data_IF_341619093535
#
_entry.id   IF_341619093535
#
_cell.length_a   1.000
_cell.length_b   1.000
_cell.length_c   1.000
_cell.angle_alpha   90.00
_cell.angle_beta   90.00
_cell.angle_gamma   90.00
#
_symmetry.space_group_name_H-M   'P 1'
#
loop_
_entity.id
_entity.type
_entity.pdbx_description
1 polymer ?
#
# COMPACT_ATOMS: atom_id res chain seq x y z
N UNK A 1 3.05 -18.47 -0.39
CA UNK A 1 2.44 -18.48 0.38
C UNK A 1 3.13 -17.57 1.52
N UNK A 2 4.77 -17.86 2.12
CA UNK A 2 5.16 -17.22 3.19
C UNK A 2 6.60 -16.14 2.37
N UNK A 3 6.05 -15.65 1.48
CA UNK A 3 6.49 -14.60 0.69
C UNK A 3 5.30 -13.36 1.09
N UNK A 4 4.75 -14.06 0.44
CA UNK A 4 3.28 -12.66 0.31
C UNK A 4 2.97 -12.43 2.02
N UNK A 5 2.82 -13.35 2.87
CA UNK A 5 2.74 -13.03 4.30
C UNK A 5 3.88 -12.06 5.05
N UNK A 6 5.02 -12.51 4.67
CA UNK A 6 6.24 -11.56 4.77
C UNK A 6 6.28 -10.08 4.00
N UNK A 7 5.38 -9.99 3.05
CA UNK A 7 5.25 -8.46 2.40
C UNK A 7 4.16 -7.90 3.46
N UNK A 8 3.03 -8.87 4.04
CA UNK A 8 2.02 -7.82 4.64
C UNK A 8 2.41 -7.91 5.86
N UNK A 9 3.26 -8.29 6.86
CA UNK A 9 4.05 -7.86 8.47
C UNK A 9 4.94 -6.56 7.43
N UNK A 10 5.34 -6.57 6.71
CA UNK A 10 6.46 -5.41 5.92
C UNK A 10 5.47 -4.40 5.58
N UNK A 11 3.65 -4.04 5.22
CA UNK A 11 3.93 -3.13 5.42
C UNK A 11 2.86 -2.78 6.55
N UNK A 12 2.64 -3.60 7.47
CA UNK A 12 2.18 -3.28 8.73
C UNK A 12 3.24 -2.69 9.63
N UNK A 13 4.25 -2.78 9.77
CA UNK A 13 5.19 -2.53 9.83
C UNK A 13 5.90 -0.81 9.82
N UNK A 14 5.73 -0.89 8.17
CA UNK A 14 6.05 0.37 7.25
C UNK A 14 5.51 1.94 8.25
N UNK A 15 4.12 1.93 8.09
CA UNK A 15 3.60 2.95 9.13
C UNK A 15 3.58 3.56 10.62
N UNK A 16 4.30 2.15 11.02
CA UNK A 16 4.71 2.50 12.25
C UNK A 16 6.13 3.02 12.79
N UNK A 17 7.22 2.57 11.89
CA UNK A 17 8.54 3.09 11.64
C UNK A 17 8.36 4.39 11.10
N UNK A 18 7.69 4.43 9.94
CA UNK A 18 7.30 5.94 9.55
C UNK A 18 6.73 7.25 10.75
N UNK A 19 5.77 7.14 11.38
CA UNK A 19 5.45 7.50 12.59
C UNK A 19 6.69 7.67 13.59
N UNK A 20 7.60 6.64 13.97
CA UNK A 20 8.51 7.01 15.27
C UNK A 20 9.18 8.06 13.97
N UNK A 21 9.67 7.85 12.83
CA UNK A 21 11.04 8.54 12.23
C UNK A 21 10.38 9.84 12.79
N UNK A 22 8.90 10.41 12.45
CA UNK A 22 8.43 12.03 12.92
C UNK A 22 8.78 12.50 13.98
N UNK A 23 9.49 12.32 14.32
CA UNK A 23 9.90 12.95 15.94
C UNK A 23 11.07 13.22 16.09
N UNK A 24 11.56 13.50 14.75
CA UNK A 24 12.93 14.21 14.38
C UNK A 24 12.94 14.77 12.86
N UNK A 25 12.11 14.08 11.90
CA UNK A 25 12.09 14.01 10.57
C UNK A 25 10.31 14.60 10.04
N UNK A 26 10.43 15.10 9.06
CA UNK A 26 9.28 15.61 8.14
C UNK A 26 9.02 14.04 7.45
N UNK A 27 7.58 14.24 6.69
CA UNK A 27 7.30 13.20 5.92
C UNK A 27 8.24 13.04 4.44
N UNK A 28 8.43 13.88 4.56
CA UNK A 28 9.35 13.61 2.99
C UNK A 28 10.63 13.14 3.08
N UNK A 29 11.28 13.94 4.06
CA UNK A 29 12.91 13.46 4.43
C UNK A 29 12.52 12.00 4.47
N UNK A 30 11.54 11.32 5.15
CA UNK A 30 10.97 10.63 5.52
C UNK A 30 10.71 9.24 4.13
N UNK A 31 10.08 10.04 3.24
CA UNK A 31 9.55 9.20 2.52
C UNK A 31 10.57 9.12 1.21
N UNK A 32 11.71 10.34 1.43
CA UNK A 32 12.99 10.47 0.41
C UNK A 32 13.98 9.47 0.90
N UNK A 33 14.69 9.42 2.23
CA UNK A 33 15.40 8.18 2.75
C UNK A 33 15.00 6.55 2.41
N UNK A 34 13.54 6.57 2.67
CA UNK A 34 12.91 5.61 1.98
C UNK A 34 12.62 5.15 0.88
N UNK A 35 12.80 6.05 -0.08
CA UNK A 35 13.09 5.68 -1.73
C UNK A 35 14.32 5.08 -2.11
N UNK A 36 15.23 6.08 -1.55
CA UNK A 36 16.73 5.35 -1.78
C UNK A 36 17.32 3.86 -1.02
N UNK A 37 16.46 3.66 0.02
CA UNK A 37 16.84 2.38 0.68
C UNK A 37 16.60 1.33 -0.28
N UNK A 38 14.80 1.24 -0.32
CA UNK A 38 13.96 0.78 -1.58
C UNK A 38 14.83 0.69 -2.71
N UNK A 39 15.51 1.67 -3.42
CA UNK A 39 15.93 1.59 -4.49
C UNK A 39 17.43 0.50 -4.32
N UNK A 40 18.08 0.97 -2.71
CA UNK A 40 18.87 -0.12 -3.37
C UNK A 40 19.07 -1.65 -2.68
N UNK A 41 17.86 -1.97 -1.81
CA UNK A 41 17.60 -3.36 -2.35
C UNK A 41 17.12 -4.08 -3.43
N UNK A 42 16.31 -3.05 -3.91
CA UNK A 42 15.94 -3.60 -5.30
C UNK A 42 17.15 -3.78 -6.39
N UNK A 43 17.95 -2.88 -6.32
CA UNK A 43 18.91 -3.19 -7.40
C UNK A 43 20.12 -4.11 -6.81
N UNK A 44 20.39 -4.16 -5.46
CA UNK A 44 20.84 -5.52 -5.00
C UNK A 44 20.44 -7.22 -5.25
N UNK A 45 19.33 -6.92 -5.30
CA UNK A 45 17.97 -8.60 -5.35
C UNK A 45 18.07 -8.19 -7.00
N UNK A 46 18.20 -6.99 -7.69
CA UNK A 46 18.11 -7.35 -8.93
C UNK A 46 19.71 -7.97 -9.83
N UNK A 47 20.68 -7.63 -8.97
CA UNK A 47 22.10 -8.24 -9.50
C UNK A 47 22.39 -9.43 -8.83
N UNK A 48 21.52 -9.77 -7.89
CA UNK A 48 21.51 -11.41 -7.58
C UNK A 48 20.71 -12.44 -8.60
N UNK A 49 19.94 -11.46 -9.08
CA UNK A 49 18.62 -12.46 -9.70
C UNK A 49 18.56 -12.33 -10.71
N UNK A 50 18.72 -11.35 -11.98
CA UNK A 50 18.91 -10.62 -12.72
C UNK A 50 20.04 -10.67 -12.92
N UNK A 51 21.49 -11.27 -12.92
CA UNK A 51 22.80 -10.78 -13.23
C UNK A 51 23.03 -9.05 -13.61
N UNK A 52 22.16 -8.30 -12.85
CA UNK A 52 22.33 -6.70 -13.16
C UNK A 52 21.99 -6.33 -14.20
N UNK A 53 20.93 -7.06 -14.79
CA UNK A 53 20.10 -6.45 -15.98
C UNK A 53 19.04 -5.68 -15.93
N UNK A 54 19.48 -4.54 -15.96
CA UNK A 54 18.00 -3.49 -15.64
C UNK A 54 17.80 -3.10 -16.97
N UNK A 55 17.85 -3.68 -17.73
CA UNK A 55 17.32 -3.10 -19.90
C UNK A 55 15.90 -3.85 -19.85
N UNK A 56 14.95 -2.23 -19.96
CA UNK A 56 14.03 -2.29 -19.88
C UNK A 56 13.46 -1.62 -21.77
N UNK A 57 12.56 -2.04 -22.09
CA UNK A 57 11.89 -1.29 -23.34
C UNK A 57 11.24 0.01 -23.58
N UNK A 58 10.79 0.98 -24.40
CA UNK A 58 10.26 2.18 -24.14
C UNK A 58 9.49 1.93 -24.01
N UNK A 59 7.78 0.85 -24.08
CA UNK A 59 7.28 1.11 -23.34
C UNK A 59 7.01 0.65 -21.68
N UNK A 60 7.76 -0.76 -21.62
CA UNK A 60 7.81 -0.81 -20.14
C UNK A 60 8.21 0.27 -19.35
N UNK A 61 9.26 1.33 -19.57
CA UNK A 61 9.65 2.42 -19.01
C UNK A 61 8.33 3.43 -19.00
N UNK A 62 8.03 3.71 -19.72
CA UNK A 62 7.04 4.55 -19.69
C UNK A 62 5.80 3.94 -18.74
N UNK A 63 5.60 2.58 -18.54
CA UNK A 63 4.52 1.96 -17.27
C UNK A 63 5.47 2.43 -16.28
N UNK A 64 6.58 1.98 -16.33
CA UNK A 64 7.58 2.42 -15.20
C UNK A 64 7.57 3.96 -14.13
N UNK A 65 7.07 5.00 -15.04
CA UNK A 65 7.21 6.21 -14.94
C UNK A 65 6.04 6.50 -14.36
N UNK A 66 5.25 5.90 -15.05
CA UNK A 66 3.55 6.22 -14.47
C UNK A 66 3.69 5.57 -13.34
N UNK A 67 4.03 4.13 -12.93
CA UNK A 67 3.89 3.74 -11.60
C UNK A 67 4.53 4.63 -10.60
N UNK A 68 5.92 5.18 -10.90
CA UNK A 68 6.90 6.01 -10.04
C UNK A 68 6.26 7.24 -9.41
N UNK A 69 5.40 7.77 -10.75
CA UNK A 69 4.67 9.29 -10.87
C UNK A 69 3.12 8.71 -9.76
N UNK A 70 2.42 7.64 -10.12
CA UNK A 70 1.08 7.96 -9.37
C UNK A 70 1.36 7.13 -8.06
N UNK A 71 1.86 5.62 -8.01
CA UNK A 71 1.96 4.93 -6.99
C UNK A 71 2.86 5.57 -5.94
N UNK A 72 4.46 6.24 -6.23
CA UNK A 72 5.36 6.67 -5.41
C UNK A 72 4.80 8.12 -4.83
N UNK A 73 5.16 9.01 -6.30
CA UNK A 73 5.25 10.23 -5.89
C UNK A 73 3.73 10.79 -5.85
N UNK A 74 3.04 10.30 -5.50
CA UNK A 74 1.45 10.93 -5.33
C UNK A 74 1.18 10.31 -4.50
N UNK A 75 0.99 8.37 -4.74
CA UNK A 75 -0.04 7.89 -3.58
C UNK A 75 0.38 7.16 -2.22
N UNK A 76 2.18 7.08 -2.26
CA UNK A 76 2.77 7.05 -1.04
C UNK A 76 2.98 8.50 -0.35
N UNK A 77 3.04 9.54 -1.14
CA UNK A 77 3.73 11.00 -0.52
C UNK A 77 2.62 11.26 0.09
N UNK A 78 1.10 11.21 -0.05
CA UNK A 78 -0.28 11.87 0.48
C UNK A 78 -0.47 10.54 1.28
N UNK A 79 -0.42 9.30 1.90
CA UNK A 79 -0.93 8.30 2.30
C UNK A 79 0.72 9.33 3.86
N UNK A 80 1.69 9.10 3.86
CA UNK A 80 3.06 9.71 4.71
C UNK A 80 2.42 11.33 5.13
N UNK A 81 1.94 12.11 4.62
CA UNK A 81 1.73 13.51 4.67
C UNK A 81 -0.09 12.71 5.37
N UNK A 82 -0.81 12.18 5.18
CA UNK A 82 -1.84 12.09 6.17
C UNK A 82 -1.79 11.00 7.78
N UNK A 83 -0.44 10.06 7.86
CA UNK A 83 0.31 9.56 8.37
C UNK A 83 0.79 10.68 9.76
N UNK A 84 0.89 11.78 9.36
CA UNK A 84 1.05 12.55 10.23
C UNK A 84 -0.09 13.12 11.29
N UNK A 85 -1.09 13.19 10.67
CA UNK A 85 -2.29 13.77 11.11
C UNK A 85 -3.44 12.63 11.87
N UNK A 86 -3.25 11.28 11.30
CA UNK A 86 -4.17 10.12 11.59
C UNK A 86 -3.53 9.28 12.19
N UNK A 87 -4.77 8.06 12.74
CA UNK A 87 -3.91 6.88 13.35
C UNK A 87 -3.37 6.01 12.49
N UNK A 88 -2.11 4.93 12.91
CA UNK A 88 -1.91 4.01 11.68
C UNK A 88 -3.19 3.42 11.06
N UNK A 89 -3.81 2.82 12.37
CA UNK A 89 -5.47 1.95 12.40
C UNK A 89 -6.03 2.68 10.83
N UNK A 90 -6.48 4.21 10.86
CA UNK A 90 -7.57 4.69 9.74
C UNK A 90 -6.15 3.96 8.74
N UNK A 91 -5.42 4.88 8.63
CA UNK A 91 -4.99 4.67 7.12
C UNK A 91 -4.42 3.46 6.55
N UNK A 92 -4.26 2.26 7.87
CA UNK A 92 -3.83 0.69 6.83
C UNK A 92 -5.49 0.44 6.82
N UNK A 93 -6.29 0.72 7.20
CA UNK A 93 -7.50 -0.16 6.62
C UNK A 93 -8.08 0.72 5.78
N UNK A 94 -8.42 1.99 5.44
CA UNK A 94 -8.59 2.93 4.40
C UNK A 94 -7.97 2.58 3.27
N UNK A 95 -6.37 2.02 3.32
CA UNK A 95 -5.62 1.40 2.12
C UNK A 95 -5.94 0.18 1.90
N UNK A 96 -6.47 -0.62 2.57
CA UNK A 96 -6.56 -2.05 2.20
C UNK A 96 -8.23 -2.15 1.91
N UNK A 97 -9.11 -0.90 1.55
CA UNK A 97 -10.29 -0.73 0.38
C UNK A 97 -9.90 -0.69 -0.45
N UNK A 98 -8.31 -0.93 -1.24
CA UNK A 98 -8.16 -0.71 -2.33
C UNK A 98 -9.11 -2.12 -3.42
N UNK A 99 -9.09 -3.05 -2.65
CA UNK A 99 -9.97 -4.19 -3.83
C UNK A 99 -10.75 -3.67 -4.46
N UNK A 100 -11.56 -2.97 -3.59
CA UNK A 100 -13.36 -2.23 -4.22
C UNK A 100 -12.40 -1.47 -5.82
N UNK A 101 -11.62 -0.72 -5.65
CA UNK A 101 -11.29 0.42 -6.97
C UNK A 101 -10.84 -0.69 -8.00
N UNK A 102 -10.20 -1.92 -7.37
CA UNK A 102 -10.02 -2.74 -8.76
C UNK A 102 -10.79 -3.46 -8.96
N UNK A 103 -11.94 -3.97 -8.43
CA UNK A 103 -12.49 -4.49 -9.05
C UNK A 103 -13.58 -3.73 -10.14
N UNK A 104 -14.10 -2.50 -9.61
CA UNK A 104 -14.68 -1.04 -10.13
C UNK A 104 -13.89 -0.81 -11.65
N UNK A 105 -12.42 -0.75 -11.40
CA UNK A 105 -11.47 -0.36 -12.52
C UNK A 105 -11.56 -1.25 -13.75
N UNK A 106 -11.50 -2.90 -13.25
CA UNK A 106 -11.56 -3.79 -14.30
C UNK A 106 -13.03 -3.78 -14.78
N UNK A 107 -14.05 -3.77 -14.01
CA UNK A 107 -15.38 -3.95 -14.55
C UNK A 107 -15.12 -2.45 -15.40
N UNK A 108 -14.67 -1.51 -15.76
CA UNK A 108 -14.74 -0.48 -16.32
C UNK A 108 -14.10 -0.36 -17.73
N UNK A 109 -12.36 -0.55 -17.48
CA UNK A 109 -11.41 -0.22 -17.71
C UNK A 109 -11.31 -1.55 -18.57
N UNK A 110 -10.93 -2.87 -18.17
CA UNK A 110 -10.62 -3.42 -19.21
C UNK A 110 -12.10 -4.59 -19.83
N UNK A 111 -13.17 -4.75 -19.61
CA UNK A 111 -14.44 -5.26 -19.81
C UNK A 111 -14.51 -6.59 -19.51
N UNK A 112 -13.33 -6.80 -18.35
CA UNK A 112 -13.42 -8.06 -17.45
C UNK A 112 -14.97 -8.39 -17.06
N UNK A 113 -15.59 -9.56 -17.39
CA UNK A 113 -16.43 -10.13 -16.54
C UNK A 113 -17.50 -9.01 -15.90
N UNK A 114 -18.87 -9.61 -16.02
CA UNK A 114 -19.96 -8.53 -15.59
C UNK A 114 -19.45 -8.62 -14.11
N UNK A 115 -19.94 -7.60 -13.21
CA UNK A 115 -19.99 -7.87 -11.48
C UNK A 115 -21.17 -8.62 -10.73
N UNK A 116 -20.55 -9.74 -10.00
CA UNK A 116 -21.36 -10.73 -9.62
C UNK A 116 -22.19 -10.15 -8.56
N UNK A 117 -22.90 -11.22 -8.14
CA UNK A 117 -23.65 -10.76 -6.66
C UNK A 117 -22.47 -10.74 -5.61
N UNK A 118 -21.45 -11.60 -5.45
CA UNK A 118 -20.41 -11.65 -4.87
C UNK A 118 -19.40 -10.42 -4.61
N UNK A 119 -18.84 -9.47 -5.72
CA UNK A 119 -18.54 -8.44 -6.42
C UNK A 119 -19.47 -7.53 -5.12
N UNK A 120 -20.82 -6.81 -5.52
CA UNK A 120 -21.78 -6.04 -4.87
C UNK A 120 -21.96 -6.84 -3.36
N UNK A 121 -21.97 -7.65 -2.43
CA UNK A 121 -21.96 -8.23 -1.25
C UNK A 121 -20.47 -7.82 -0.84
N UNK A 122 -19.06 -7.71 -1.55
CA UNK A 122 -17.79 -7.72 -0.89
C UNK A 122 -17.65 -6.06 -0.85
N UNK A 123 -18.24 -5.40 -1.96
CA UNK A 123 -18.16 -3.49 -1.60
C UNK A 123 -18.82 -3.26 -0.81
N UNK A 124 -19.86 -4.23 -0.67
CA UNK A 124 -21.41 -3.35 -0.02
C UNK A 124 -20.18 -3.47 1.91
N UNK A 125 -19.93 -4.77 1.99
CA UNK A 125 -19.03 -5.03 3.61
C UNK A 125 -17.85 -3.71 3.39
N UNK A 126 -17.17 -3.92 2.38
CA UNK A 126 -15.92 -2.99 2.60
C UNK A 126 -16.34 -1.80 2.76
N UNK A 127 -17.89 -1.25 2.11
CA UNK A 127 -18.12 0.56 2.47
C UNK A 127 -18.67 0.23 3.92
N UNK A 128 -19.33 -0.68 4.48
CA UNK A 128 -19.67 -0.66 5.99
C UNK A 128 -18.32 -0.41 7.06
N UNK A 129 -17.37 -1.23 6.53
CA UNK A 129 -15.94 -1.49 7.22
C UNK A 129 -15.25 0.06 7.13
N UNK A 130 -15.03 0.63 5.88
CA UNK A 130 -14.64 1.88 6.08
C UNK A 130 -15.67 3.53 6.77
N UNK A 131 -16.62 2.81 7.15
CA UNK A 131 -17.63 3.79 7.70
C UNK A 131 -17.53 3.20 8.89
N UNK A 132 -17.60 2.20 9.80
CA UNK A 132 -16.84 1.87 11.35
C UNK A 132 -15.50 2.59 11.77
N UNK A 133 -14.60 2.19 11.00
CA UNK A 133 -13.52 2.83 10.88
C UNK A 133 -13.15 3.97 10.80
N UNK A 134 -13.59 4.96 10.01
CA UNK A 134 -13.51 6.57 10.27
C UNK A 134 -14.24 6.68 11.42
N UNK A 135 -15.45 6.92 11.82
CA UNK A 135 -16.52 7.11 12.70
C UNK A 135 -16.07 7.00 14.05
N UNK A 136 -15.67 5.84 14.33
CA UNK A 136 -14.77 5.57 15.38
C UNK A 136 -16.01 5.03 16.76
N UNK A 137 -16.94 6.04 16.78
CA UNK A 137 -18.02 6.01 17.77
C UNK A 137 -19.33 5.72 16.92
N UNK A 138 -20.40 5.44 17.33
CA UNK A 138 -22.13 5.36 17.38
C UNK A 138 -22.38 6.67 17.49
N UNK A 139 -21.69 7.50 18.12
CA UNK A 139 -22.02 9.29 18.66
C UNK A 139 -21.93 9.94 16.89
N UNK A 140 -20.51 9.72 16.70
CA UNK A 140 -19.80 10.26 15.37
C UNK A 140 -20.71 10.11 14.32
N UNK A 141 -20.77 8.14 14.28
CA UNK A 141 -21.73 8.06 13.58
C UNK A 141 -23.58 8.56 13.33
N UNK A 142 -23.92 8.61 14.31
CA UNK A 142 -25.43 9.17 14.27
C UNK A 142 -25.11 10.65 13.80
N UNK A 143 -24.33 11.35 14.21
CA UNK A 143 -23.80 13.18 13.61
C UNK A 143 -23.57 13.09 12.46
N UNK A 144 -23.38 11.84 11.53
CA UNK A 144 -22.48 11.94 10.70
C UNK A 144 -21.00 12.42 10.25
N UNK A 145 -20.25 12.54 11.15
CA UNK A 145 -19.05 12.99 11.39
C UNK A 145 -18.26 11.49 10.66
N UNK A 146 -18.14 11.57 9.49
CA UNK A 146 -17.71 10.58 8.75
C UNK A 146 -16.20 10.61 8.56
N UNK A 147 -15.45 10.77 9.41
CA UNK A 147 -13.80 10.82 9.56
C UNK A 147 -13.51 12.73 9.44
N UNK A 148 -11.89 12.47 8.98
CA UNK A 148 -11.39 13.41 8.87
C UNK A 148 -11.34 13.85 6.93
N UNK A 149 -10.99 14.97 6.58
CA UNK A 149 -10.09 15.30 5.28
C UNK A 149 -8.91 14.38 4.95
N UNK A 150 -7.99 13.94 6.30
CA UNK A 150 -6.87 12.87 6.00
C UNK A 150 -7.05 11.66 5.55
N UNK A 151 -8.22 10.82 6.23
CA UNK A 151 -8.76 9.80 5.88
C UNK A 151 -8.97 9.59 4.29
N UNK A 152 -9.97 11.19 3.95
CA UNK A 152 -10.19 11.15 2.35
C UNK A 152 -8.92 11.32 1.53
N UNK A 153 -7.74 11.73 1.87
CA UNK A 153 -6.50 11.87 1.42
C UNK A 153 -6.18 10.42 1.23
N UNK A 154 -6.07 9.86 2.12
CA UNK A 154 -5.73 8.38 2.05
C UNK A 154 -6.25 7.45 1.08
N UNK A 155 -7.76 7.64 1.12
CA UNK A 155 -8.97 6.81 0.31
C UNK A 155 -8.48 7.42 -1.62
N UNK A 156 -7.76 8.63 -1.75
CA UNK A 156 -6.96 9.28 -2.76
C UNK A 156 -5.76 8.59 -3.30
N UNK A 157 -5.21 8.03 -2.23
CA UNK A 157 -3.91 7.17 -2.51
C UNK A 157 -4.10 6.05 -2.80
N UNK A 158 -5.27 5.28 -1.58
CA UNK A 158 -5.98 4.05 -2.00
C UNK A 158 -6.23 3.74 -4.03
N UNK A 159 -7.23 5.07 -4.03
CA UNK A 159 -7.18 4.73 -5.32
C UNK A 159 -6.76 4.87 -6.50
N UNK A 160 -5.08 5.34 -6.16
CA UNK A 160 -4.36 5.14 -7.01
C UNK A 160 -3.08 4.27 -7.17
N UNK A 161 -2.94 3.47 -5.91
CA UNK A 161 -2.76 2.03 -6.25
C UNK A 161 -3.29 1.44 -6.69
N UNK A 162 -4.65 1.46 -6.25
CA UNK A 162 -5.26 0.66 -7.33
C UNK A 162 -5.15 0.80 -9.09
N UNK A 163 -5.31 1.91 -9.16
CA UNK A 163 -4.59 2.69 -10.93
C UNK A 163 -2.83 1.21 -11.46
N UNK A 164 -2.09 1.87 -10.18
CA UNK A 164 -0.78 1.26 -10.25
C UNK A 164 -1.14 -0.54 -10.44
N UNK A 165 -1.57 -0.93 -9.45
CA UNK A 165 -2.09 -2.50 -9.38
C UNK A 165 -2.54 -3.14 -10.89
N UNK A 166 -3.08 -2.48 -11.37
CA UNK A 166 -4.28 -2.95 -12.64
C UNK A 166 -2.70 -3.08 -14.00
N UNK A 167 -2.16 -1.62 -13.98
CA UNK A 167 -1.17 -1.37 -15.08
C UNK A 167 0.11 -2.57 -14.65
N UNK A 168 0.41 -2.71 -13.20
CA UNK A 168 1.37 -3.85 -13.03
C UNK A 168 0.98 -5.06 -13.65
N UNK A 169 -0.32 -5.55 -13.40
CA UNK A 169 -0.54 -7.03 -13.64
C UNK A 169 -0.97 -7.31 -15.22
N UNK A 170 -1.37 -6.08 -16.24
CA UNK A 170 -1.38 -6.03 -17.27
C UNK A 170 -0.19 -6.33 -18.25
N UNK A 171 1.03 -5.35 -17.58
CA UNK A 171 2.29 -5.38 -18.48
C UNK A 171 3.43 -5.53 -17.54
N UNK A 172 3.33 -5.71 -16.69
CA UNK A 172 4.78 -6.11 -15.74
C UNK A 172 5.34 -7.60 -15.25
N UNK A 173 3.73 -8.19 -14.73
CA UNK A 173 3.89 -9.61 -14.47
C UNK A 173 5.00 -10.44 -14.39
N UNK A 174 5.81 -10.41 -15.63
CA UNK A 174 6.72 -10.91 -16.12
C UNK A 174 7.95 -10.59 -16.11
N UNK A 175 7.97 -9.36 -15.40
CA UNK A 175 9.26 -8.72 -15.00
C UNK A 175 9.83 -9.23 -13.73
N UNK A 176 11.22 -9.16 -13.52
CA UNK A 176 11.77 -9.50 -12.36
C UNK A 176 11.31 -8.56 -11.50
N UNK A 177 11.01 -9.07 -10.25
CA UNK A 177 10.55 -8.35 -9.26
C UNK A 177 11.56 -6.84 -8.61
N UNK A 178 12.44 -6.67 -8.84
CA UNK A 178 13.93 -6.09 -8.16
C UNK A 178 13.46 -4.83 -9.19
N UNK A 179 13.55 -5.00 -10.60
CA UNK A 179 13.54 -4.46 -11.46
C UNK A 179 12.11 -3.38 -11.75
N UNK A 180 11.50 -3.94 -11.56
CA UNK A 180 10.29 -3.30 -11.04
C UNK A 180 9.99 -2.38 -10.09
N UNK A 181 10.79 -2.58 -8.77
CA UNK A 181 11.08 -1.90 -7.99
C UNK A 181 11.85 -1.07 -7.73
N UNK A 182 13.23 -1.05 -8.49
CA UNK A 182 14.34 -0.28 -8.79
C UNK A 182 13.63 0.49 -9.36
N UNK A 183 13.50 0.55 -10.50
CA UNK A 183 12.99 2.04 -11.35
C UNK A 183 11.47 2.47 -11.11
N UNK A 184 10.50 1.90 -10.08
CA UNK A 184 9.35 2.40 -9.36
C UNK A 184 9.98 3.63 -8.36
N UNK A 185 11.32 3.04 -7.50
CA UNK A 185 11.71 3.88 -6.80
C UNK A 185 12.91 4.73 -6.98
N UNK A 186 13.62 4.36 -7.54
CA UNK A 186 14.58 5.46 -8.35
C UNK A 186 14.46 6.66 -8.91
N UNK A 187 13.30 6.59 -9.49
CA UNK A 187 12.93 7.62 -10.69
C UNK A 187 12.35 8.42 -9.28
N UNK A 188 11.34 8.14 -8.35
CA UNK A 188 10.91 8.73 -6.69
C UNK A 188 11.68 9.41 -6.31
N UNK A 189 13.04 8.56 -5.84
CA UNK A 189 14.45 8.86 -4.88
C UNK A 189 14.88 10.47 -5.61
N UNK A 190 14.99 10.22 -7.27
CA UNK A 190 15.54 11.08 -8.12
C UNK A 190 14.86 12.61 -7.65
N UNK A 191 13.53 12.43 -7.84
CA UNK A 191 13.00 13.95 -7.42
C UNK A 191 12.79 14.18 -6.11
N UNK A 192 12.64 13.02 -5.22
CA UNK A 192 12.40 13.97 -3.83
C UNK A 192 13.87 14.24 -3.00
N UNK A 193 14.90 13.81 -3.85
CA UNK A 193 16.29 14.17 -3.47
C UNK A 193 16.66 15.81 -4.13
N UNK A 194 16.18 16.04 -5.59
CA UNK A 194 16.25 17.27 -5.86
C UNK A 194 15.34 18.15 -4.84
N UNK A 195 14.15 17.99 -4.77
CA UNK A 195 13.58 18.46 -3.84
C UNK A 195 13.88 19.04 -2.25
N UNK A 196 14.62 18.12 -1.92
CA UNK A 196 15.03 18.45 -0.60
C UNK A 196 16.34 18.88 -0.76
N UNK A 197 17.23 18.91 -1.84
CA UNK A 197 18.33 20.02 -1.99
C UNK A 197 18.12 21.22 -2.41
N UNK A 198 16.90 21.48 -2.87
CA UNK A 198 16.35 23.03 -3.24
C UNK A 198 15.71 23.59 -2.02
N UNK A 199 15.15 22.83 -1.28
CA UNK A 199 14.83 23.52 0.53
C UNK A 199 15.82 23.83 1.40
N UNK A 200 16.83 23.09 1.49
CA UNK A 200 17.90 23.15 2.54
C UNK A 200 17.75 21.90 3.36
N UNK A 201 16.91 21.02 3.51
CA UNK A 201 16.13 19.65 4.19
C UNK A 201 17.13 18.88 4.62
N UNK A 202 17.21 18.57 5.62
CA UNK A 202 18.08 17.03 6.27
C UNK A 202 18.07 16.00 5.98
N UNK A 203 18.74 15.16 5.15
CA UNK A 203 18.11 14.03 4.34
C UNK A 203 18.35 13.01 5.79
N UNK A 204 19.27 13.06 6.24
CA UNK A 204 19.15 11.71 7.28
C UNK A 204 18.46 12.25 8.61
N UNK A 205 17.94 11.81 9.61
CA UNK A 205 17.58 12.58 11.14
C UNK A 205 17.92 11.19 12.13
N UNK A 206 17.15 10.24 11.23
CA UNK A 206 16.95 8.86 12.44
C UNK A 206 16.92 7.89 11.42
N UNK A 207 17.22 6.58 12.60
CA UNK A 207 17.23 5.32 12.28
C UNK A 207 16.44 4.65 11.69
N UNK A 208 14.75 5.25 12.51
CA UNK A 208 13.42 4.66 11.20
C UNK A 208 13.30 4.99 10.17
N UNK A 209 14.21 6.02 9.50
CA UNK A 209 13.68 6.27 7.79
C UNK A 209 14.42 5.42 7.79
N UNK A 210 15.72 4.83 7.49
CA UNK A 210 16.59 3.88 7.01
C UNK A 210 15.80 1.99 6.99
N UNK A 211 14.83 2.17 8.11
CA UNK A 211 14.25 0.80 8.52
C UNK A 211 12.93 1.10 8.10
N UNK A 212 12.37 1.95 7.47
CA UNK A 212 11.11 2.39 6.36
C UNK A 212 11.35 1.63 5.13
N UNK A 213 12.78 2.22 4.46
CA UNK A 213 13.31 1.57 3.34
C UNK A 213 13.56 0.51 3.08
N UNK A 214 14.10 0.07 4.14
CA UNK A 214 14.50 -1.87 4.25
C UNK A 214 13.79 -2.44 4.39
N UNK A 215 12.62 -2.21 5.17
CA UNK A 215 11.27 -3.13 5.28
C UNK A 215 10.64 -2.87 3.81
N UNK A 216 10.27 -1.97 3.43
CA UNK A 216 9.30 -1.58 2.02
C UNK A 216 10.00 -2.50 0.59
N UNK A 217 11.39 -2.07 1.08
CA UNK A 217 11.73 -2.92 -0.33
C UNK A 217 12.04 -4.39 -0.04
N UNK A 218 12.68 -4.71 1.05
CA UNK A 218 12.06 -6.25 1.10
C UNK A 218 10.53 -7.05 0.87
N UNK A 219 9.50 -6.17 1.49
CA UNK A 219 8.25 -6.21 1.25
C UNK A 219 7.81 -6.09 -0.41
N UNK A 220 8.11 -5.21 -0.90
CA UNK A 220 8.12 -5.39 -2.75
C UNK A 220 8.22 -6.27 -2.99
N UNK A 221 9.55 -7.11 -3.01
CA UNK A 221 10.16 -8.14 -3.32
C UNK A 221 9.72 -9.41 -3.19
N UNK A 222 9.57 -9.43 -2.18
CA UNK A 222 8.49 -10.31 -1.14
C UNK A 222 7.04 -10.85 -1.92
N UNK A 223 6.16 -9.69 -2.28
CA UNK A 223 4.99 -9.54 -2.60
C UNK A 223 5.23 -10.07 -4.19
N UNK A 224 6.05 -9.21 -4.96
CA UNK A 224 6.08 -9.33 -6.44
C UNK A 224 6.27 -10.99 -6.54
N UNK A 225 7.27 -11.90 -6.09
CA UNK A 225 7.75 -13.15 -5.97
C UNK A 225 6.82 -13.97 -5.02
N UNK A 226 5.75 -13.68 -4.77
CA UNK A 226 4.34 -14.43 -4.10
C UNK A 226 3.29 -14.26 -5.34
N UNK A 227 3.17 -12.87 -5.95
CA UNK A 227 2.16 -12.98 -7.03
C UNK A 227 2.61 -14.24 -7.87
N UNK A 228 3.77 -14.34 -8.40
CA UNK A 228 4.35 -15.24 -9.74
C UNK A 228 4.01 -16.45 -9.52
N UNK A 229 3.30 -16.69 -7.67
CA UNK A 229 3.75 -18.31 -7.58
C UNK A 229 2.35 -18.55 -6.43
N UNK A 230 1.69 -17.90 -6.43
CA UNK A 230 0.21 -18.29 -5.57
C UNK A 230 -1.05 -17.26 -6.85
N UNK A 231 -1.93 -18.21 -7.00
CA UNK A 231 -2.94 -17.05 -7.46
C UNK A 231 -3.50 -15.83 -7.18
N UNK A 232 -3.66 -14.69 -7.29
CA UNK A 232 -3.97 -13.36 -7.20
C UNK A 232 -5.18 -13.43 -5.48
N UNK A 233 -6.59 -14.62 -5.38
CA UNK A 233 -7.07 -14.58 -4.42
C UNK A 233 -6.16 -14.75 -3.47
N UNK A 234 -5.09 -15.78 -3.28
CA UNK A 234 -4.31 -16.32 -2.62
C UNK A 234 -3.72 -15.02 -1.78
N UNK A 235 -3.07 -14.28 -2.84
CA UNK A 235 -2.39 -13.28 -2.36
C UNK A 235 -2.67 -12.31 -1.46
N UNK A 236 -4.30 -11.96 -2.09
CA UNK A 236 -5.05 -10.44 -1.65
C UNK A 236 -5.56 -11.36 0.29
N UNK A 237 -5.93 -12.60 -0.02
CA UNK A 237 -6.54 -13.22 1.38
C UNK A 237 -4.89 -12.64 2.45
N UNK A 238 -4.13 -12.76 1.90
CA UNK A 238 -2.64 -13.20 3.28
C UNK A 238 -2.54 -11.53 3.35
N UNK A 239 -3.04 -10.50 2.36
CA UNK A 239 -2.49 -9.20 2.51
C UNK A 239 -3.17 -8.71 3.75
N UNK A 240 -4.56 -9.01 3.91
CA UNK A 240 -5.47 -8.65 5.07
C UNK A 240 -4.75 -9.37 6.14
N UNK A 241 -3.98 -10.44 6.31
CA UNK A 241 -3.22 -10.02 7.57
C UNK A 241 -2.44 -8.36 8.04
N UNK A 242 -2.53 -7.68 6.91
CA UNK A 242 -1.66 -6.43 7.17
C UNK A 242 -2.17 -5.14 8.75
N UNK A 243 -3.72 -5.35 8.23
CA UNK A 243 -4.55 -4.58 9.42
C UNK A 243 -4.86 -5.21 10.51
N UNK A 244 -4.56 -6.29 10.59
CA UNK A 244 -4.56 -6.82 12.10
C UNK A 244 -2.87 -6.88 12.72
N UNK A 245 -2.10 -7.15 12.15
CA UNK A 245 -0.90 -6.68 12.55
C UNK A 245 0.06 -5.07 12.71
N UNK A 246 -0.61 -4.62 11.67
CA UNK A 246 -0.71 -2.83 12.13
C UNK A 246 -1.74 -2.24 13.45
N UNK A 247 -2.95 -3.09 13.44
CA UNK A 247 -3.34 -2.85 14.80
C UNK A 247 -2.70 -3.25 15.95
N UNK A 248 -2.54 -3.98 15.75
CA UNK A 248 -1.73 -4.77 17.33
C UNK A 248 -0.39 -3.79 17.75
N UNK A 249 0.22 -3.20 16.36
CA UNK A 249 1.70 -2.84 16.74
C UNK A 249 1.70 -1.29 16.97
N UNK A 250 0.29 -0.81 15.98
CA UNK A 250 0.02 0.81 16.58
C UNK A 250 -0.14 0.71 18.12
N UNK A 251 -0.90 -0.10 18.93
CA UNK A 251 -1.04 0.10 19.95
C UNK A 251 -0.47 -0.24 20.93
N UNK A 252 0.23 -1.85 20.78
CA UNK A 252 1.92 -1.17 21.61
C UNK A 252 3.02 -0.98 21.73
N UNK A 253 3.24 -0.18 19.96
CA UNK A 253 4.13 0.75 20.11
C UNK A 253 4.09 2.23 19.97
N UNK A 254 3.04 2.39 19.27
CA UNK A 254 2.42 4.02 19.41
C UNK A 254 1.69 4.47 20.45
N UNK A 255 0.59 3.71 21.31
CA UNK A 255 0.01 3.71 21.97
C UNK A 255 -1.17 4.15 21.60
N UNK A 256 -1.96 3.88 20.21
CA UNK A 256 -2.93 3.44 19.53
C UNK A 256 -4.09 3.23 19.95
N UNK A 257 -5.36 3.79 20.68
CA UNK A 257 -6.71 3.46 20.95
C UNK A 257 -7.70 2.61 20.07
N UNK A 258 -7.78 1.40 20.23
CA UNK A 258 -8.50 0.96 19.36
C UNK A 258 -9.84 0.95 19.63
N UNK A 259 -10.60 1.31 18.74
CA UNK A 259 -12.70 1.46 19.49
C UNK A 259 -12.91 0.05 18.81
N UNK A 260 -14.23 -0.32 19.77
CA UNK A 260 -15.20 -1.27 19.23
C UNK A 260 -15.72 -1.40 17.62
N UNK A 261 -15.82 -0.45 17.74
CA UNK A 261 -16.18 0.05 15.61
C UNK A 261 -15.10 -0.33 14.88
N UNK A 262 -13.79 -0.09 14.91
CA UNK A 262 -12.74 -0.46 14.40
C UNK A 262 -12.63 -1.88 14.56
N UNK A 263 -12.94 -2.54 15.57
CA UNK A 263 -12.53 -3.77 15.55
C UNK A 263 -13.57 -4.29 14.46
N UNK A 264 -14.50 -4.34 14.79
CA UNK A 264 -15.90 -4.18 13.85
C UNK A 264 -15.77 -4.12 12.56
N UNK A 265 -15.08 -3.01 12.28
CA UNK A 265 -14.85 -2.85 11.00
C UNK A 265 -13.74 -3.74 10.12
N UNK A 266 -12.41 -3.92 11.25
CA UNK A 266 -11.55 -5.44 10.69
C UNK A 266 -12.04 -6.29 9.74
N UNK A 267 -13.10 -6.67 11.06
CA UNK A 267 -13.71 -8.22 10.74
C UNK A 267 -14.50 -8.20 9.53
N UNK A 268 -15.05 -7.15 9.41
CA UNK A 268 -16.55 -6.85 7.94
C UNK A 268 -15.28 -6.58 6.84
N UNK A 269 -14.03 -5.75 7.12
CA UNK A 269 -12.95 -6.04 5.52
C UNK A 269 -12.96 -6.95 5.43
N UNK A 270 -12.83 -7.97 6.32
CA UNK A 270 -12.15 -9.57 5.99
C UNK A 270 -13.45 -10.24 5.46
N UNK A 271 -14.90 -9.91 6.06
CA UNK A 271 -16.17 -10.97 5.34
C UNK A 271 -15.72 -10.14 3.68
N UNK A 272 -15.77 -8.63 3.47
CA UNK A 272 -16.36 -7.82 2.05
C UNK A 272 -15.16 -8.64 1.23
N UNK A 273 -13.50 -8.85 1.52
CA UNK A 273 -12.81 -9.18 0.71
C UNK A 273 -13.09 -10.36 0.62
N UNK A 274 -13.54 -11.45 1.53
CA UNK A 274 -13.58 -12.58 0.73
C UNK A 274 -14.84 -13.25 0.60
N UNK A 275 -16.16 -12.08 0.01
CA UNK A 275 -16.74 -12.54 -1.17
C UNK A 275 -15.98 -12.18 -2.09
N UNK A 276 -14.70 -10.95 -2.23
CA UNK A 276 -14.21 -11.23 -3.91
C UNK A 276 -13.10 -12.07 -4.40
N UNK A 277 -13.22 -12.87 -3.15
CA UNK A 277 -12.40 -14.16 -3.56
C UNK A 277 -13.64 -15.42 -4.11
N UNK A 278 -14.40 -15.43 -3.51
CA UNK A 278 -15.26 -16.71 -4.35
C UNK A 278 -16.22 -16.20 -5.92
N UNK A 279 -15.50 -15.21 -6.14
CA UNK A 279 -15.37 -14.73 -7.76
C UNK A 279 -14.46 -15.43 -8.30
N UNK A 280 -13.25 -15.12 -8.14
CA UNK A 280 -12.11 -16.02 -9.02
C UNK A 280 -11.78 -17.35 -8.98
N UNK A 281 -12.17 -18.37 -7.56
CA UNK A 281 -12.89 -19.85 -8.13
C UNK A 281 -13.72 -20.18 -8.71
N UNK A 282 -14.82 -19.80 -8.67
CA UNK A 282 -16.01 -19.71 -9.87
C UNK A 282 -15.62 -19.61 -11.14
N UNK A 283 -14.97 -18.90 -11.50
CA UNK A 283 -14.57 -18.42 -13.22
C UNK A 283 -13.53 -18.67 -13.39
N UNK A 284 -12.57 -19.78 -12.40
CA UNK A 284 -11.30 -20.29 -12.59
C UNK A 284 -11.09 -21.99 -13.43
#
# INVERSE_FOLDING_TARGET
MLATLGASIAWALEPIFAKLSYANADFLETSTVRAIFVTLIALTYAFITNKGNLKVNKKQFSILVYIALAGTLFADLIYFFALTKIPVINAVLIGHMQPIFIVFMGFFCLKEDKLTKFDYAGIFFMIIAGLLVTTKTLTNLSMLRLGSVYDLVVLSATIAWATTGIVMRKYLKQMNAGVVTFYRFFIASIVLVIYLLSTSSVLFSNIYQILVGVIVGAGYILYYEGLKRIKAAQSSALELSTPFFATLLGFYILGELVTVMQIFGILLLFVGVGFLFVREEVHS
#
